data_IF_464126555923
#
_entry.id   IF_464126555923
#
_cell.length_a   1.000
_cell.length_b   1.000
_cell.length_c   1.000
_cell.angle_alpha   90.00
_cell.angle_beta   90.00
_cell.angle_gamma   90.00
#
_symmetry.space_group_name_H-M   'P 1'
#
loop_
_entity.id
_entity.type
_entity.pdbx_description
1 polymer ?
#
# COMPACT_ATOMS: atom_id res chain seq x y z
N UNK A 1 -11.58 13.84 -8.48
CA UNK A 1 -10.65 13.35 -7.60
C UNK A 1 -11.49 13.49 -6.02
N UNK A 2 -11.54 14.71 -5.90
CA UNK A 2 -12.16 15.08 -4.52
C UNK A 2 -13.20 14.64 -4.10
N UNK A 3 -13.79 14.04 -4.57
CA UNK A 3 -15.30 13.76 -4.16
C UNK A 3 -14.92 11.66 -3.88
N UNK A 4 -14.27 11.15 -4.63
CA UNK A 4 -13.29 9.77 -5.02
C UNK A 4 -12.89 9.81 -3.33
N UNK A 5 -12.28 10.74 -2.96
CA UNK A 5 -10.85 11.31 -1.93
C UNK A 5 -12.21 11.22 -0.38
N UNK A 6 -12.81 12.26 -0.69
CA UNK A 6 -13.98 11.55 0.37
C UNK A 6 -14.55 10.41 0.62
N UNK A 7 -15.19 10.21 -0.48
CA UNK A 7 -15.48 8.59 -0.17
C UNK A 7 -14.71 7.10 -0.05
N UNK A 8 -13.59 7.53 -0.05
CA UNK A 8 -12.21 6.31 0.60
C UNK A 8 -12.23 6.80 2.14
N UNK A 9 -12.42 8.58 2.13
CA UNK A 9 -11.83 8.57 3.72
C UNK A 9 -13.38 7.85 4.67
N UNK A 10 -14.47 8.27 3.81
CA UNK A 10 -15.53 7.00 4.38
C UNK A 10 -15.72 6.29 4.61
N UNK A 11 -15.40 5.34 3.70
CA UNK A 11 -15.51 4.27 3.47
C UNK A 11 -14.11 3.53 4.45
N UNK A 12 -12.94 3.76 4.72
CA UNK A 12 -11.68 3.90 5.62
C UNK A 12 -12.11 4.28 6.87
N UNK A 13 -13.42 5.30 7.22
CA UNK A 13 -13.31 6.35 8.24
C UNK A 13 -11.95 6.74 8.23
N UNK A 14 -11.17 7.19 7.51
CA UNK A 14 -10.13 8.09 7.98
C UNK A 14 -10.06 9.54 7.78
N UNK A 15 -9.61 10.55 8.39
CA UNK A 15 -9.12 11.97 7.93
C UNK A 15 -7.84 12.08 7.19
N UNK A 16 -6.82 10.95 6.95
CA UNK A 16 -5.80 11.28 6.27
C UNK A 16 -5.54 12.00 5.32
N UNK A 17 -5.05 13.30 5.00
CA UNK A 17 -5.03 14.09 4.13
C UNK A 17 -4.86 13.51 2.91
N UNK A 18 -3.22 12.08 2.91
CA UNK A 18 -2.90 11.53 1.78
C UNK A 18 -3.99 10.01 1.96
N UNK A 19 -5.14 10.45 0.81
CA UNK A 19 -5.77 9.89 0.31
C UNK A 19 -5.85 9.56 -1.32
N UNK A 20 -5.53 8.68 -1.86
CA UNK A 20 -5.78 8.73 -3.33
C UNK A 20 -6.05 7.36 -4.04
N UNK A 21 -6.85 7.12 -5.05
CA UNK A 21 -7.12 6.06 -5.54
C UNK A 21 -5.64 5.80 -6.97
N UNK A 22 -5.59 4.82 -6.82
CA UNK A 22 -4.28 4.41 -7.98
C UNK A 22 -4.52 3.88 -9.17
N UNK A 23 -4.22 3.98 -10.14
CA UNK A 23 -4.75 3.45 -11.61
C UNK A 23 -4.06 2.13 -11.40
N UNK A 24 -4.34 1.11 -11.52
CA UNK A 24 -3.82 0.22 -11.50
C UNK A 24 -5.00 -1.07 -11.11
N UNK A 25 -4.46 -2.18 -10.41
CA UNK A 25 -5.24 -3.07 -9.94
C UNK A 25 -5.24 -2.97 -8.39
N UNK A 26 -5.41 -4.07 -7.88
CA UNK A 26 -5.26 -3.96 -5.80
C UNK A 26 -3.50 -4.53 -5.64
N UNK A 27 -3.19 -4.80 -6.99
CA UNK A 27 -1.18 -4.94 -6.45
C UNK A 27 -0.74 -3.74 -7.03
N UNK A 28 -1.26 -2.95 -7.42
CA UNK A 28 -0.53 -1.45 -7.95
C UNK A 28 -0.65 -0.38 -6.75
N UNK A 29 -1.74 -1.27 -5.49
CA UNK A 29 -1.27 -0.70 -4.28
C UNK A 29 -0.62 -0.82 -3.23
N UNK A 30 -0.70 -2.49 -3.39
CA UNK A 30 1.04 -2.74 -2.42
C UNK A 30 2.05 -2.17 -2.89
N UNK A 31 2.32 -2.48 -4.01
CA UNK A 31 3.35 -1.69 -4.74
C UNK A 31 3.88 -0.56 -4.28
N UNK A 32 2.68 0.28 -4.60
CA UNK A 32 2.62 1.94 -3.83
C UNK A 32 3.25 2.41 -2.85
N UNK A 33 2.30 1.40 -1.72
CA UNK A 33 2.74 0.95 -0.31
C UNK A 33 3.79 1.40 0.21
N UNK A 34 4.73 -0.07 -0.62
CA UNK A 34 5.66 -0.57 0.00
C UNK A 34 7.09 0.45 -0.49
N UNK A 35 7.03 0.54 -1.96
CA UNK A 35 7.61 1.85 -2.68
C UNK A 35 7.77 3.29 -2.25
N UNK A 36 6.82 3.83 -1.21
CA UNK A 36 7.19 5.04 -0.60
C UNK A 36 7.34 5.11 0.73
N UNK A 37 7.92 4.05 1.98
CA UNK A 37 7.83 3.70 2.83
C UNK A 37 9.12 3.02 3.49
N UNK A 38 9.83 2.40 2.33
CA UNK A 38 10.90 1.65 2.50
C UNK A 38 12.09 2.00 1.93
N UNK A 39 13.27 2.13 2.17
CA UNK A 39 14.43 2.58 1.40
C UNK A 39 15.11 1.01 1.79
N UNK A 40 16.14 1.41 0.15
CA UNK A 40 17.50 0.48 -0.04
C UNK A 40 18.00 0.21 1.09
N UNK A 41 18.44 -1.38 1.69
CA UNK A 41 19.22 -1.44 2.62
C UNK A 41 18.46 -1.23 4.42
N UNK A 42 16.99 -1.08 4.28
CA UNK A 42 16.26 -1.19 5.25
C UNK A 42 15.58 -2.50 5.85
N UNK A 43 15.79 -2.86 6.78
CA UNK A 43 15.00 -4.18 7.35
C UNK A 43 13.42 -3.96 7.63
N UNK A 44 12.85 -4.87 6.70
CA UNK A 44 11.44 -5.12 6.81
C UNK A 44 10.42 -6.30 7.52
N UNK A 45 9.66 -6.20 8.35
CA UNK A 45 8.97 -7.45 9.07
C UNK A 45 7.87 -7.68 8.39
N UNK A 46 7.53 -8.62 7.44
CA UNK A 46 6.30 -8.78 7.22
C UNK A 46 5.72 -10.33 7.65
N UNK A 47 4.69 -10.25 8.36
CA UNK A 47 3.59 -11.56 9.15
C UNK A 47 2.85 -12.28 7.38
N UNK A 48 3.61 -13.28 7.16
CA UNK A 48 2.61 -14.06 6.58
C UNK A 48 2.05 -15.32 7.07
N UNK A 49 0.59 -14.69 6.50
CA UNK A 49 -0.56 -15.11 6.59
C UNK A 49 -1.65 -16.11 5.55
N UNK A 50 -0.32 -16.20 4.84
CA UNK A 50 -1.03 -16.83 3.14
C UNK A 50 -0.27 -15.79 1.98
N UNK A 51 -0.60 -16.16 1.08
CA UNK A 51 -0.04 -15.44 -0.40
C UNK A 51 -0.08 -14.04 -0.69
N UNK A 52 -0.91 -13.63 0.26
CA UNK A 52 -0.90 -11.84 0.46
C UNK A 52 0.25 -11.09 0.90
N UNK A 53 0.76 -12.22 2.13
CA UNK A 53 2.08 -11.70 2.43
C UNK A 53 3.44 -11.97 1.78
N UNK A 54 2.87 -13.20 1.51
CA UNK A 54 4.22 -13.69 0.56
C UNK A 54 4.36 -12.57 -0.66
N UNK A 55 3.53 -11.81 -1.34
CA UNK A 55 3.52 -10.97 -2.10
C UNK A 55 4.02 -9.75 -1.70
N UNK A 56 3.86 -9.42 -0.54
CA UNK A 56 4.32 -7.91 0.02
C UNK A 56 5.96 -8.40 0.40
N UNK A 57 5.76 -9.34 0.83
CA UNK A 57 7.71 -10.11 0.96
C UNK A 57 8.76 -9.94 -0.09
N UNK A 58 7.84 -10.29 -1.08
CA UNK A 58 8.08 -10.29 -2.56
C UNK A 58 8.64 -8.90 -2.86
N UNK A 59 8.34 -7.94 -3.13
CA UNK A 59 7.92 -6.48 -3.25
C UNK A 59 9.27 -5.96 -2.21
N UNK A 60 9.04 -6.19 -1.08
CA UNK A 60 10.27 -5.37 -0.08
C UNK A 60 11.28 -6.01 -0.39
N UNK A 61 11.78 -7.64 -0.47
CA UNK A 61 12.97 -7.89 -1.25
C UNK A 61 13.87 -7.14 -2.54
N UNK A 62 12.73 -6.73 -3.01
CA UNK A 62 13.32 -5.69 -4.73
C UNK A 62 13.54 -4.09 -4.41
N UNK A 63 13.41 -3.65 -2.92
CA UNK A 63 13.97 -2.69 -2.25
C UNK A 63 15.19 -2.92 -2.20
#
# INVERSE_FOLDING_TARGET
MNDIKKGIQYAFQTSNNMTLAMSGSGHTAMECAVFNIVEPGESVLVAVNGIWGERVAEIAERM
#
